data_IF_014930165762
#
_entry.id   IF_014930165762
#
_cell.length_a   1.000
_cell.length_b   1.000
_cell.length_c   1.000
_cell.angle_alpha   90.00
_cell.angle_beta   90.00
_cell.angle_gamma   90.00
#
_symmetry.space_group_name_H-M   'P 1'
#
loop_
_entity.id
_entity.type
_entity.pdbx_description
1 polymer ?
#
# COMPACT_ATOMS: atom_id res chain seq x y z
N UNK A 1 15.05 6.07 17.04
CA UNK A 1 14.07 6.19 16.27
C UNK A 1 13.02 5.58 16.72
N UNK A 2 11.79 5.60 16.88
CA UNK A 2 10.64 4.94 17.30
C UNK A 2 9.78 3.71 16.35
N UNK A 3 9.41 2.94 16.38
CA UNK A 3 9.00 1.34 15.78
C UNK A 3 7.97 2.56 14.60
N UNK A 4 7.31 3.82 15.32
CA UNK A 4 5.88 4.43 14.64
C UNK A 4 6.66 5.46 13.56
N UNK A 5 7.85 6.10 13.52
CA UNK A 5 8.01 7.23 13.40
C UNK A 5 8.74 6.02 11.77
N UNK A 6 9.09 4.80 11.85
CA UNK A 6 9.83 4.28 11.01
C UNK A 6 8.29 3.66 9.83
N UNK A 7 7.47 3.21 10.59
CA UNK A 7 6.03 2.58 9.96
C UNK A 7 5.81 4.26 9.38
N UNK A 8 5.59 5.70 9.71
CA UNK A 8 4.94 6.42 9.23
C UNK A 8 6.09 6.92 8.10
N UNK A 9 7.12 7.00 8.03
CA UNK A 9 8.14 7.02 6.84
C UNK A 9 7.80 6.03 5.62
N UNK A 10 7.72 4.98 6.22
CA UNK A 10 7.92 3.83 5.49
C UNK A 10 6.44 3.75 4.39
N UNK A 11 5.32 3.98 5.10
CA UNK A 11 3.83 4.13 4.48
C UNK A 11 3.94 4.83 3.48
N UNK A 12 4.35 6.33 4.06
CA UNK A 12 5.12 7.50 3.34
C UNK A 12 5.58 6.97 1.46
N UNK A 13 6.48 5.93 1.85
CA UNK A 13 7.28 5.48 0.42
C UNK A 13 6.09 4.37 0.14
N UNK A 14 5.62 3.66 0.30
CA UNK A 14 4.38 2.80 -0.31
C UNK A 14 3.46 3.50 -0.92
N UNK A 15 2.89 4.85 0.16
CA UNK A 15 1.67 5.96 -0.75
C UNK A 15 1.67 5.61 -1.87
N UNK A 16 3.24 6.88 -2.08
CA UNK A 16 3.15 7.37 -3.48
C UNK A 16 3.66 6.58 -4.42
N UNK A 17 4.21 4.95 -3.98
CA UNK A 17 4.17 4.35 -5.11
C UNK A 17 2.74 4.02 -5.74
N UNK A 18 2.16 3.67 -4.53
CA UNK A 18 0.83 2.40 -4.94
C UNK A 18 0.27 3.76 -5.69
N UNK A 19 0.04 5.02 -5.44
CA UNK A 19 -0.75 6.18 -6.26
C UNK A 19 -0.36 5.92 -7.67
N UNK A 20 0.88 5.92 -7.83
CA UNK A 20 1.65 5.90 -9.04
C UNK A 20 1.17 4.97 -9.82
N UNK A 21 1.03 4.00 -9.10
CA UNK A 21 0.12 2.35 -10.03
C UNK A 21 -1.14 2.74 -10.28
N UNK A 22 -1.78 3.61 -9.48
CA UNK A 22 -3.34 3.19 -9.56
C UNK A 22 -3.32 4.64 -10.48
N UNK A 23 -2.59 5.36 -10.85
CA UNK A 23 -3.18 6.45 -11.68
C UNK A 23 -3.10 6.09 -12.99
N UNK A 24 -1.75 5.13 -13.12
CA UNK A 24 -1.83 4.57 -14.43
C UNK A 24 -2.83 3.29 -15.08
N UNK A 25 -3.50 2.68 -13.56
CA UNK A 25 -4.39 1.90 -13.78
C UNK A 25 -5.51 2.97 -14.94
N UNK A 26 -5.81 3.94 -14.24
CA UNK A 26 -7.15 5.07 -14.18
C UNK A 26 -6.90 5.41 -15.76
N UNK A 27 -5.16 6.08 -16.04
CA UNK A 27 -4.95 6.19 -17.61
C UNK A 27 -5.26 5.16 -18.59
N UNK A 28 -5.41 3.75 -18.10
CA UNK A 28 -5.44 2.66 -18.90
C UNK A 28 -7.20 2.09 -18.95
N UNK A 29 -7.68 2.92 -18.04
CA UNK A 29 -9.36 2.46 -18.25
C UNK A 29 -9.50 1.03 -17.05
N UNK A 30 -8.92 1.02 -16.64
CA UNK A 30 -8.89 -0.33 -15.22
C UNK A 30 -9.90 0.44 -13.81
N UNK A 31 -10.71 -0.25 -13.66
CA UNK A 31 -11.66 0.29 -12.91
C UNK A 31 -10.84 0.03 -11.34
N UNK A 32 -10.28 1.06 -11.01
CA UNK A 32 -9.52 0.67 -9.46
C UNK A 32 -10.63 0.55 -8.14
N UNK A 33 -11.47 -0.79 -7.54
CA UNK A 33 -11.88 -1.02 -6.47
C UNK A 33 -11.71 -1.76 -5.13
N UNK A 34 -12.08 -1.73 -4.27
CA UNK A 34 -11.39 -2.06 -2.83
C UNK A 34 -10.79 -4.00 -2.99
N UNK A 35 -11.77 -4.67 -3.64
CA UNK A 35 -11.48 -5.80 -4.01
C UNK A 35 -9.74 -6.32 -5.01
N UNK A 36 -9.19 -5.31 -5.68
CA UNK A 36 -8.35 -5.29 -6.98
C UNK A 36 -7.33 -4.22 -5.51
N UNK A 37 -8.00 -3.60 -4.97
CA UNK A 37 -6.69 -2.66 -3.76
C UNK A 37 -6.15 -4.26 -2.42
N UNK A 38 -7.10 -4.49 -1.96
CA UNK A 38 -7.08 -6.04 -1.28
C UNK A 38 -6.05 -7.01 -1.91
N UNK A 39 -6.03 -7.00 -3.19
CA UNK A 39 -5.37 -8.25 -3.72
C UNK A 39 -4.00 -7.50 -4.06
N UNK A 40 -3.95 -6.53 -4.49
CA UNK A 40 -2.80 -5.39 -4.44
C UNK A 40 -2.00 -5.53 -3.60
N UNK A 41 -2.62 -5.20 -2.28
CA UNK A 41 -1.69 -5.78 -0.92
C UNK A 41 -1.60 -6.41 -0.34
N UNK A 42 -2.20 -7.84 -0.78
CA UNK A 42 -1.87 -8.72 -0.57
C UNK A 42 -0.69 -9.53 -1.28
N UNK A 43 -0.50 -9.18 -2.22
CA UNK A 43 0.76 -8.93 -3.59
C UNK A 43 1.99 -8.81 -2.75
N UNK A 44 1.90 -7.58 -2.95
CA UNK A 44 2.53 -6.63 -1.96
C UNK A 44 3.83 -7.15 -0.86
N UNK A 45 2.77 -7.40 0.21
CA UNK A 45 3.61 -7.63 1.34
C UNK A 45 3.95 -9.01 1.08
N UNK A 46 3.36 -9.90 0.04
CA UNK A 46 3.84 -11.53 -0.19
C UNK A 46 5.77 -11.39 -1.02
N UNK A 47 5.58 -9.78 -1.64
CA UNK A 47 6.68 -9.77 -2.63
C UNK A 47 8.01 -9.51 -1.75
N UNK A 48 7.43 -8.59 -0.59
CA UNK A 48 8.19 -7.43 -0.03
C UNK A 48 9.49 -8.71 1.08
N UNK A 49 8.06 -9.43 1.40
CA UNK A 49 8.63 -10.51 2.93
C UNK A 49 9.86 -11.07 1.89
N UNK A 50 9.71 -11.58 0.50
CA UNK A 50 10.44 -12.44 0.12
C UNK A 50 12.38 -11.30 0.19
N UNK A 51 12.30 -9.84 0.58
CA UNK A 51 13.93 -9.29 0.49
C UNK A 51 14.51 -9.52 1.72
N UNK A 52 13.58 -9.94 2.84
CA UNK A 52 14.17 -10.42 4.08
C UNK A 52 15.03 -9.30 5.21
N UNK A 53 15.21 -7.77 4.15
CA UNK A 53 15.68 -6.99 5.02
C UNK A 53 15.07 -6.29 5.85
N UNK A 54 13.91 -6.10 5.86
CA UNK A 54 12.63 -5.43 6.98
C UNK A 54 12.31 -6.59 7.89
N UNK A 55 11.73 -6.17 8.91
CA UNK A 55 10.55 -6.81 9.93
C UNK A 55 9.41 -6.80 9.44
N UNK A 56 8.99 -8.24 8.89
CA UNK A 56 7.56 -8.58 8.50
C UNK A 56 6.41 -7.61 8.75
N UNK A 57 6.35 -7.28 10.40
CA UNK A 57 5.26 -6.82 11.20
C UNK A 57 5.66 -5.33 10.91
N UNK A 58 6.77 -5.15 10.79
CA UNK A 58 7.23 -3.22 10.04
C UNK A 58 6.24 -3.35 8.62
N UNK A 59 6.37 -4.23 7.46
CA UNK A 59 6.63 -4.11 6.37
C UNK A 59 5.06 -4.09 6.08
N UNK A 60 4.41 -4.65 7.13
CA UNK A 60 2.78 -5.43 7.00
C UNK A 60 2.09 -3.80 7.20
N UNK A 61 2.46 -3.71 8.56
CA UNK A 61 1.65 -2.35 8.98
C UNK A 61 2.16 -0.64 7.96
N UNK A 62 3.17 -0.90 7.52
CA UNK A 62 3.45 0.03 6.78
C UNK A 62 2.66 -0.12 5.48
N UNK A 63 2.43 -0.85 4.75
CA UNK A 63 1.45 -1.37 3.54
C UNK A 63 0.07 -1.24 4.29
N UNK A 64 -0.40 -1.58 5.02
CA UNK A 64 -1.62 -1.23 6.10
C UNK A 64 -2.31 -0.13 5.59
N UNK A 65 -1.34 0.73 6.46
CA UNK A 65 -1.32 2.18 6.79
C UNK A 65 -1.81 3.08 5.25
N UNK A 66 -0.71 2.75 3.95
CA UNK A 66 -0.86 3.11 2.95
C UNK A 66 -1.97 2.62 2.10
N UNK A 67 -2.58 1.80 2.66
CA UNK A 67 -3.83 1.19 1.56
C UNK A 67 -4.96 1.92 1.70
N UNK A 68 -5.12 2.13 3.58
CA UNK A 68 -6.15 2.51 4.49
C UNK A 68 -6.50 3.81 3.95
N UNK A 69 -5.17 4.84 3.69
CA UNK A 69 -5.16 6.07 3.39
C UNK A 69 -5.73 6.20 1.54
N UNK A 70 -5.03 5.19 1.00
CA UNK A 70 -5.30 5.24 -0.41
C UNK A 70 -7.16 4.89 -0.47
N UNK A 71 -7.64 3.94 0.17
CA UNK A 71 -9.20 3.73 0.17
C UNK A 71 -9.70 5.34 1.12
N UNK A 72 -9.83 6.17 1.45
CA UNK A 72 -9.96 6.68 2.03
C UNK A 72 -10.14 8.36 1.03
N UNK A 73 -8.82 8.53 0.32
CA UNK A 73 -8.66 9.21 -0.52
C UNK A 73 -9.56 9.00 -1.40
N UNK A 74 -9.69 8.18 -1.97
CA UNK A 74 -10.37 7.52 -3.25
C UNK A 74 -12.09 7.08 -3.05
N UNK A 75 -12.47 7.43 -1.76
CA UNK A 75 -13.78 7.19 -1.58
C UNK A 75 -14.25 6.13 -2.09
N UNK A 76 -13.91 5.43 -1.94
CA UNK A 76 -14.11 3.51 -2.51
C UNK A 76 -15.16 3.38 -1.34
N UNK A 77 -16.61 3.50 -1.52
CA UNK A 77 -17.51 3.37 -0.63
C UNK A 77 -17.55 1.82 -0.49
N UNK A 78 -17.77 1.25 0.74
CA UNK A 78 -18.22 0.40 0.62
C UNK A 78 -19.73 -0.32 0.42
#
# INVERSE_FOLDING_TARGET
MDEKHLIDSLSQIFLRRIEQELDKMDETGVLVNEELLNAFSLLLKKEMHKYGHLPASLIDKAIDAAFNEIIKQRSIKH
#
